data_IF_015734967834
#
_entry.id   IF_015734967834
#
_cell.length_a   1.000
_cell.length_b   1.000
_cell.length_c   1.000
_cell.angle_alpha   90.00
_cell.angle_beta   90.00
_cell.angle_gamma   90.00
#
_symmetry.space_group_name_H-M   'P 1'
#
loop_
_entity.id
_entity.type
_entity.pdbx_description
1 polymer ?
#
# COMPACT_ATOMS: atom_id res chain seq x y z
N UNK A 1 -18.77 -2.30 4.80
CA UNK A 1 -18.04 -0.96 3.84
C UNK A 1 -18.34 -1.27 3.19
N UNK A 2 -19.05 -0.58 1.81
CA UNK A 2 -18.56 -1.12 0.29
C UNK A 2 -17.11 -1.19 -0.02
N UNK A 3 -16.66 -1.76 -1.25
CA UNK A 3 -15.75 -1.78 -0.90
C UNK A 3 -15.40 -0.70 -2.48
N UNK A 4 -16.65 -0.18 -3.23
CA UNK A 4 -16.53 1.09 -3.69
C UNK A 4 -16.04 2.42 -3.21
N UNK A 5 -16.20 2.37 -1.57
CA UNK A 5 -15.32 3.42 -0.78
C UNK A 5 -14.08 3.23 -0.28
N UNK A 6 -13.32 2.46 -0.57
CA UNK A 6 -12.06 1.87 0.09
C UNK A 6 -11.33 2.52 -1.40
N UNK A 7 -9.98 2.10 -1.19
CA UNK A 7 -8.81 2.34 -1.36
C UNK A 7 -9.41 2.23 -3.30
N UNK A 8 -9.05 0.81 -3.66
CA UNK A 8 -9.28 0.18 -4.87
C UNK A 8 -11.13 0.64 -5.62
N UNK A 9 -11.70 0.74 -4.86
CA UNK A 9 -12.69 2.04 -5.85
C UNK A 9 -12.68 2.95 -6.31
N UNK A 10 -11.86 3.55 -5.54
CA UNK A 10 -11.45 5.19 -5.63
C UNK A 10 -10.05 5.00 -6.89
N UNK A 11 -10.19 3.97 -6.60
CA UNK A 11 -8.49 3.81 -7.78
C UNK A 11 -8.69 3.50 -9.61
N UNK A 12 -9.76 2.28 -9.29
CA UNK A 12 -10.64 1.86 -10.19
C UNK A 12 -11.48 2.71 -11.12
N UNK A 13 -12.26 3.76 -10.10
CA UNK A 13 -12.60 4.43 -10.64
C UNK A 13 -12.30 5.60 -11.69
N UNK A 14 -10.84 5.84 -11.29
CA UNK A 14 -9.79 7.54 -11.76
C UNK A 14 -9.50 6.83 -13.11
N UNK A 15 -9.40 5.20 -12.67
CA UNK A 15 -8.46 5.04 -14.28
C UNK A 15 -9.44 4.39 -15.00
N UNK A 16 -10.55 4.26 -15.12
CA UNK A 16 -11.69 3.79 -15.42
C UNK A 16 -12.16 4.69 -16.81
N UNK A 17 -11.74 6.08 -16.45
CA UNK A 17 -11.87 7.10 -17.16
C UNK A 17 -11.17 7.10 -18.40
N UNK A 18 -10.13 6.69 -18.20
CA UNK A 18 -9.09 6.35 -19.25
C UNK A 18 -8.78 5.28 -19.92
N UNK A 19 -8.94 3.75 -19.60
CA UNK A 19 -8.24 2.87 -19.60
C UNK A 19 -9.64 1.85 -19.93
N UNK A 20 -9.73 0.74 -20.09
CA UNK A 20 -10.12 -0.89 -20.34
C UNK A 20 -9.46 -1.46 -19.28
N UNK A 21 -10.06 -1.65 -17.48
CA UNK A 21 -9.85 -2.51 -16.90
C UNK A 21 -9.98 -3.67 -16.74
N UNK A 22 -8.93 -4.74 -16.57
CA UNK A 22 -8.98 -5.83 -15.35
C UNK A 22 -8.15 -5.57 -14.42
N UNK A 23 -8.59 -6.12 -13.39
CA UNK A 23 -8.47 -5.63 -12.02
C UNK A 23 -8.67 -6.49 -11.11
N UNK A 24 -7.99 -7.33 -9.92
CA UNK A 24 -8.38 -8.02 -8.87
C UNK A 24 -8.19 -7.73 -7.68
N UNK A 25 -8.65 -7.37 -6.41
CA UNK A 25 -8.18 -6.78 -5.34
C UNK A 25 -8.25 -8.44 -4.07
N UNK A 26 -6.51 -8.73 -3.49
CA UNK A 26 -6.93 -9.50 -2.74
C UNK A 26 -6.39 -8.72 -1.45
N UNK A 27 -7.64 -8.91 -0.46
CA UNK A 27 -7.55 -8.10 0.59
C UNK A 27 -8.26 -8.98 1.76
N UNK A 28 -7.66 -8.73 2.78
CA UNK A 28 -8.24 -9.44 4.43
C UNK A 28 -7.98 -8.38 5.46
N UNK A 29 -8.82 -8.23 6.33
CA UNK A 29 -8.14 -7.08 7.06
C UNK A 29 -7.64 -8.03 8.22
N UNK A 30 -6.43 -7.55 8.46
CA UNK A 30 -5.58 -8.05 9.74
C UNK A 30 -4.46 -9.01 9.04
N UNK A 31 -4.37 -8.53 7.41
CA UNK A 31 -3.22 -9.27 6.77
C UNK A 31 -1.72 -8.41 7.15
N UNK A 32 -0.74 -9.38 7.53
CA UNK A 32 0.40 -9.28 7.39
C UNK A 32 1.09 -9.26 6.21
N UNK A 33 2.60 -8.94 5.98
CA UNK A 33 2.92 -9.26 4.45
C UNK A 33 3.40 -11.14 4.29
N UNK A 34 3.53 -11.72 5.54
CA UNK A 34 3.32 -13.39 5.16
C UNK A 34 2.26 -13.37 4.94
N UNK A 35 0.86 -13.32 5.27
CA UNK A 35 -0.52 -13.59 5.18
C UNK A 35 -0.82 -13.43 3.52
N UNK A 36 -0.33 -12.21 2.93
CA UNK A 36 -0.57 -11.93 1.96
C UNK A 36 0.54 -13.00 0.65
N UNK A 37 1.82 -12.94 1.21
CA UNK A 37 2.53 -13.87 0.19
C UNK A 37 2.17 -15.12 0.23
N UNK A 38 1.65 -15.73 1.33
CA UNK A 38 1.02 -17.09 1.25
C UNK A 38 -0.38 -17.08 0.39
N UNK A 39 -1.19 -16.41 0.33
CA UNK A 39 -2.36 -16.18 -0.16
C UNK A 39 -2.07 -15.93 -2.29
N UNK A 40 -0.81 -15.25 -2.12
CA UNK A 40 -0.48 -14.87 -3.74
C UNK A 40 0.05 -16.38 -4.37
N UNK A 41 0.46 -17.03 -3.59
CA UNK A 41 0.86 -18.58 -3.54
C UNK A 41 -0.65 -19.72 -4.16
N UNK A 42 -1.80 -19.21 -3.59
CA UNK A 42 -2.95 -20.16 -3.75
C UNK A 42 -3.65 -19.48 -4.74
N UNK A 43 -3.76 -18.48 -5.09
CA UNK A 43 -4.01 -17.92 -6.14
C UNK A 43 -4.14 -18.70 -7.48
N UNK A 44 -5.03 -18.24 -8.79
CA UNK A 44 -4.15 -19.23 -9.94
C UNK A 44 -3.38 -17.54 -10.99
N UNK A 45 -1.98 -18.01 -11.15
CA UNK A 45 -1.43 -17.10 -11.90
C UNK A 45 -1.88 -15.96 -12.97
N UNK A 46 -1.93 -15.08 -13.73
CA UNK A 46 -2.42 -14.31 -13.99
C UNK A 46 -1.42 -12.95 -14.37
N UNK A 47 -1.79 -12.15 -15.59
CA UNK A 47 -0.66 -11.10 -15.52
C UNK A 47 -0.94 -9.75 -15.44
N UNK A 48 -0.53 -9.04 -14.71
CA UNK A 48 -1.31 -7.71 -14.58
C UNK A 48 0.10 -6.76 -14.51
N UNK A 49 -0.29 -5.48 -15.18
CA UNK A 49 0.85 -4.16 -15.57
C UNK A 49 1.49 -3.88 -14.37
N UNK A 50 0.47 -3.94 -13.12
CA UNK A 50 0.95 -2.75 -11.61
C UNK A 50 0.09 -3.50 -11.03
N UNK A 51 0.42 -3.50 -9.80
CA UNK A 51 0.31 -3.52 -8.52
C UNK A 51 0.27 -2.71 -7.47
N UNK A 52 -0.69 -2.54 -6.48
CA UNK A 52 -0.53 -1.22 -5.96
C UNK A 52 -0.79 -2.42 -4.06
N UNK A 53 0.03 -2.09 -3.22
CA UNK A 53 0.59 -2.34 -2.21
C UNK A 53 -0.10 -2.02 -1.44
N UNK A 54 -0.91 -2.27 -0.06
CA UNK A 54 -1.29 -0.75 0.86
C UNK A 54 -0.85 -2.14 2.15
N UNK A 55 -0.38 -2.37 2.87
CA UNK A 55 0.35 -2.92 3.62
C UNK A 55 1.08 -2.40 4.51
N UNK A 56 2.02 -3.37 5.78
CA UNK A 56 2.46 -2.87 6.77
C UNK A 56 2.22 -2.55 8.05
N UNK A 57 0.72 -1.48 7.90
CA UNK A 57 0.42 -1.58 9.69
C UNK A 57 0.57 -2.58 10.10
N UNK A 58 -0.08 -3.63 10.06
CA UNK A 58 -0.44 -5.04 10.92
C UNK A 58 1.18 -5.32 10.73
N UNK A 59 2.28 -5.52 10.23
CA UNK A 59 3.57 -5.89 10.35
C UNK A 59 3.90 -4.82 11.03
N UNK A 60 3.95 -3.49 11.58
CA UNK A 60 4.48 -2.74 12.76
C UNK A 60 3.69 -3.12 14.25
N UNK A 61 1.90 -3.36 13.63
CA UNK A 61 1.96 -3.76 14.64
C UNK A 61 2.45 -5.35 15.67
N UNK A 62 2.69 -6.17 14.83
CA UNK A 62 3.29 -7.34 15.19
C UNK A 62 4.68 -7.08 15.65
N UNK A 63 5.13 -8.36 16.62
CA UNK A 63 6.66 -7.90 16.96
C UNK A 63 7.75 -8.18 15.62
N UNK A 64 7.56 -8.04 14.82
CA UNK A 64 7.68 -8.67 13.49
C UNK A 64 9.37 -7.47 13.21
N UNK A 65 10.85 -8.07 13.67
CA UNK A 65 12.16 -7.36 13.25
C UNK A 65 11.97 -6.51 11.62
N UNK A 66 12.54 -5.13 11.03
CA UNK A 66 11.96 -4.67 10.61
C UNK A 66 13.03 -5.42 9.34
N UNK A 67 14.23 -5.80 9.62
CA UNK A 67 14.93 -6.29 8.23
C UNK A 67 14.45 -7.61 7.97
N UNK A 68 13.70 -8.71 8.82
CA UNK A 68 12.94 -10.04 8.55
C UNK A 68 11.84 -9.37 7.40
N UNK A 69 10.82 -8.02 8.08
CA UNK A 69 9.86 -7.73 6.62
C UNK A 69 10.15 -7.49 5.66
N UNK A 70 11.79 -6.12 5.66
CA UNK A 70 12.55 -6.03 4.11
C UNK A 70 12.83 -7.30 3.41
N UNK A 71 12.93 -8.24 3.62
CA UNK A 71 13.42 -9.68 3.10
C UNK A 71 12.09 -10.07 2.57
N UNK A 72 10.72 -10.16 3.34
CA UNK A 72 9.47 -10.49 2.87
C UNK A 72 9.02 -9.63 1.55
N UNK A 73 9.36 -8.17 1.64
CA UNK A 73 9.27 -7.04 0.66
C UNK A 73 10.08 -7.44 -0.60
N UNK A 74 11.14 -8.04 -0.46
CA UNK A 74 12.16 -8.10 -1.70
C UNK A 74 10.96 -9.82 -2.38
N UNK A 75 10.88 -10.69 -1.34
CA UNK A 75 9.87 -11.83 -1.59
C UNK A 75 8.74 -11.51 -2.18
N UNK A 76 7.85 -10.41 -2.09
CA UNK A 76 6.83 -9.97 -2.47
C UNK A 76 7.45 -9.05 -3.74
N UNK A 77 8.16 -8.40 -4.16
CA UNK A 77 8.02 -7.78 -5.27
C UNK A 77 9.33 -9.45 -6.28
N UNK A 78 9.74 -10.34 -5.82
CA UNK A 78 9.70 -11.09 -6.87
C UNK A 78 8.84 -11.94 -7.33
N UNK A 79 7.83 -12.06 -6.19
CA UNK A 79 6.68 -13.20 -6.85
C UNK A 79 5.37 -12.64 -7.45
N UNK A 80 5.43 -11.25 -6.79
CA UNK A 80 4.53 -10.55 -8.22
C UNK A 80 5.23 -10.30 -9.70
N UNK A 81 6.66 -10.23 -9.56
CA UNK A 81 7.21 -9.91 -11.39
C UNK A 81 7.09 -11.55 -11.87
N UNK A 82 7.63 -12.77 -11.13
CA UNK A 82 7.57 -13.80 -11.75
C UNK A 82 6.21 -14.70 -12.19
N UNK A 83 5.78 -14.64 -11.03
CA UNK A 83 4.30 -15.21 -10.81
C UNK A 83 3.24 -14.35 -11.93
N UNK A 84 3.15 -13.44 -11.77
CA UNK A 84 2.36 -12.22 -12.04
C UNK A 84 2.22 -11.30 -12.96
N UNK A 85 3.53 -11.44 -13.57
CA UNK A 85 4.27 -10.38 -14.65
C UNK A 85 4.17 -9.16 -14.35
N UNK A 86 4.23 -8.56 -13.50
CA UNK A 86 3.97 -7.28 -12.80
C UNK A 86 5.44 -6.60 -12.76
N UNK A 87 5.24 -4.98 -13.71
CA UNK A 87 6.55 -4.40 -14.27
C UNK A 87 6.06 -3.39 -12.96
N UNK A 88 5.78 -2.70 -12.62
CA UNK A 88 5.42 -1.41 -11.93
C UNK A 88 4.92 -1.66 -10.33
N UNK A 89 5.27 -1.81 -9.45
CA UNK A 89 4.76 -1.68 -8.14
C UNK A 89 4.45 -0.43 -7.17
N UNK A 90 3.50 0.01 -6.88
CA UNK A 90 3.18 1.01 -5.87
C UNK A 90 2.94 0.44 -4.43
N UNK A 91 3.97 0.85 -3.44
CA UNK A 91 3.89 0.92 -2.08
C UNK A 91 3.19 2.02 -1.54
N UNK A 92 2.50 2.05 -0.65
CA UNK A 92 1.94 2.67 -0.02
C UNK A 92 2.58 2.78 1.38
N UNK A 93 2.84 3.69 1.96
CA UNK A 93 4.22 3.55 3.31
C UNK A 93 3.09 3.70 4.16
N UNK A 94 3.25 2.64 5.25
CA UNK A 94 3.11 2.68 6.53
C UNK A 94 2.36 4.18 7.27
N UNK A 95 1.32 4.10 7.68
CA UNK A 95 0.62 6.20 8.06
C UNK A 95 1.31 5.77 9.75
N UNK A 96 1.42 6.90 9.72
CA UNK A 96 2.26 8.01 10.87
C UNK A 96 1.13 7.17 12.06
N UNK A 97 1.79 6.27 12.76
CA UNK A 97 0.88 5.79 13.73
C UNK A 97 0.08 6.17 14.78
N UNK A 98 1.59 7.40 14.69
CA UNK A 98 1.98 8.49 16.30
C UNK A 98 0.88 9.75 16.14
N UNK A 99 0.11 9.68 14.85
CA UNK A 99 -0.78 10.76 14.85
C UNK A 99 -2.21 10.01 15.43
N UNK A 100 -2.56 8.60 15.25
CA UNK A 100 -3.83 7.72 15.57
C UNK A 100 -4.36 8.15 17.10
N UNK A 101 -5.37 8.75 17.37
CA UNK A 101 -5.87 8.96 18.70
C UNK A 101 -6.40 7.56 19.44
N UNK A 102 -6.84 6.80 18.63
CA UNK A 102 -7.14 5.19 19.04
C UNK A 102 -5.72 4.42 19.82
N UNK A 103 -4.65 5.13 19.71
CA UNK A 103 -3.85 4.44 20.30
C UNK A 103 -3.44 5.21 21.63
N UNK A 104 -2.95 5.00 22.96
CA UNK A 104 -2.33 5.19 23.87
C UNK A 104 -1.25 5.60 23.76
N UNK A 105 -0.46 5.93 24.58
CA UNK A 105 0.63 6.42 24.83
C UNK A 105 1.25 5.24 26.43
N UNK A 106 2.22 5.02 26.23
CA UNK A 106 3.36 5.31 25.15
C UNK A 106 3.44 4.63 23.94
N UNK A 107 2.72 3.38 23.97
CA UNK A 107 2.38 2.67 22.74
C UNK A 107 2.36 3.49 21.16
N UNK A 108 1.43 4.28 21.35
CA UNK A 108 1.02 5.40 20.02
C UNK A 108 2.56 6.03 19.65
N UNK A 109 3.44 6.68 20.45
CA UNK A 109 4.87 6.79 20.37
C UNK A 109 5.37 6.01 19.49
N UNK A 110 5.93 4.94 20.56
CA UNK A 110 6.80 3.65 19.83
C UNK A 110 6.41 2.95 18.52
N UNK A 111 5.15 2.52 18.23
CA UNK A 111 4.70 2.20 16.87
C UNK A 111 4.60 3.40 15.71
N UNK A 112 5.06 5.02 16.10
CA UNK A 112 5.12 5.81 15.49
C UNK A 112 6.53 5.81 14.70
N UNK A 113 7.16 5.43 15.89
CA UNK A 113 8.79 5.43 15.46
C UNK A 113 9.10 3.96 14.59
N UNK A 114 8.49 2.82 14.96
CA UNK A 114 9.06 1.60 13.99
C UNK A 114 8.44 2.02 12.61
N UNK A 115 7.13 2.39 12.56
CA UNK A 115 6.54 3.02 11.17
C UNK A 115 7.85 3.63 10.41
N UNK A 116 7.99 4.10 10.52
CA UNK A 116 9.20 5.66 10.36
C UNK A 116 10.00 4.66 9.80
N UNK A 117 10.57 3.51 10.81
CA UNK A 117 11.90 2.62 10.80
C UNK A 117 11.58 1.82 9.41
N UNK A 118 10.50 1.36 9.06
CA UNK A 118 9.72 0.87 8.07
C UNK A 118 9.68 1.37 6.90
N UNK A 119 9.07 2.24 6.56
CA UNK A 119 9.09 3.04 5.81
C UNK A 119 10.43 3.89 5.31
N UNK A 120 11.66 3.85 5.82
CA UNK A 120 12.98 4.50 5.55
C UNK A 120 13.44 3.20 5.17
N UNK A 121 13.29 2.46 5.74
CA UNK A 121 13.83 0.91 5.18
C UNK A 121 13.08 0.06 3.69
N UNK A 122 11.99 0.45 3.36
CA UNK A 122 11.66 0.43 2.32
C UNK A 122 12.09 1.14 0.62
N UNK A 123 11.59 2.63 1.96
CA UNK A 123 12.61 3.67 0.41
C UNK A 123 14.03 3.25 0.19
N UNK A 124 15.21 2.67 0.85
CA UNK A 124 15.83 2.13 0.99
C UNK A 124 15.63 1.06 -0.37
N UNK A 125 15.12 -0.05 0.42
CA UNK A 125 15.00 -1.16 -0.44
C UNK A 125 14.51 -0.69 -2.24
N UNK A 126 13.59 0.46 -2.09
CA UNK A 126 13.14 0.77 -3.66
C UNK A 126 14.48 1.30 -4.19
N UNK A 127 15.42 2.30 -3.61
CA UNK A 127 16.24 2.99 -4.64
C UNK A 127 17.28 2.05 -5.29
N UNK A 128 17.23 0.62 -5.27
CA UNK A 128 17.75 -0.45 -6.37
C UNK A 128 16.13 -1.08 -7.36
N UNK A 129 15.12 -0.49 -7.01
CA UNK A 129 14.29 -0.89 -8.26
C UNK A 129 13.26 0.47 -8.31
N UNK A 130 13.66 1.15 -9.63
CA UNK A 130 13.59 2.25 -9.93
C UNK A 130 12.34 2.40 -10.55
N UNK A 131 11.76 1.08 -11.09
CA UNK A 131 10.43 0.69 -11.55
C UNK A 131 9.32 0.70 -10.63
N UNK A 132 9.88 0.48 -9.32
CA UNK A 132 8.62 0.92 -8.34
C UNK A 132 8.78 2.04 -7.31
N UNK A 133 7.63 2.14 -6.83
CA UNK A 133 7.61 3.91 -5.98
C UNK A 133 6.96 3.36 -4.63
N UNK A 134 7.46 4.46 -3.69
CA UNK A 134 6.64 4.52 -2.53
C UNK A 134 5.31 5.72 -2.68
N UNK A 135 4.35 5.89 -2.31
CA UNK A 135 3.72 6.61 -2.14
C UNK A 135 3.64 7.10 -0.55
N UNK A 136 4.15 7.93 -0.13
CA UNK A 136 3.49 8.79 1.02
C UNK A 136 2.82 9.18 1.53
N UNK A 137 1.34 9.06 2.14
CA UNK A 137 0.69 9.68 2.29
C UNK A 137 1.08 11.41 3.19
N UNK A 138 0.49 12.25 2.59
CA UNK A 138 0.88 13.81 3.26
C UNK A 138 -0.55 13.59 4.52
N UNK A 139 -0.54 13.38 5.54
CA UNK A 139 -1.44 13.42 7.02
C UNK A 139 -1.59 14.80 6.91
N UNK A 140 -2.21 16.04 6.50
CA UNK A 140 -2.14 17.29 6.98
C UNK A 140 -3.52 17.09 7.84
N UNK A 141 -3.64 17.08 9.15
CA UNK A 141 -4.22 17.18 10.69
C UNK A 141 -5.64 18.34 9.91
N UNK A 142 -6.54 17.19 9.44
CA UNK A 142 -7.88 17.80 9.23
C UNK A 142 -8.81 16.56 9.58
N UNK A 143 -9.75 16.97 10.36
CA UNK A 143 -10.73 16.29 11.35
C UNK A 143 -11.32 14.84 10.46
N UNK A 144 -11.26 15.18 8.59
CA UNK A 144 -11.96 14.74 8.04
C UNK A 144 -11.17 13.11 7.45
N UNK A 145 -9.23 13.01 7.90
CA UNK A 145 -8.28 12.02 7.71
C UNK A 145 -8.58 10.92 8.33
N UNK A 146 -9.34 10.87 9.20
CA UNK A 146 -9.30 9.54 9.67
C UNK A 146 -11.13 9.22 9.87
N UNK A 147 -11.24 8.28 10.05
CA UNK A 147 -12.39 7.93 10.24
C UNK A 147 -13.02 8.19 11.61
N UNK A 148 -14.60 8.01 11.75
CA UNK A 148 -14.76 8.36 13.54
C UNK A 148 -14.18 7.22 14.48
N UNK A 149 -13.83 5.72 14.45
CA UNK A 149 -12.96 5.32 15.26
C UNK A 149 -11.51 5.42 15.46
N UNK A 150 -10.81 6.94 14.50
CA UNK A 150 -9.49 7.40 15.00
C UNK A 150 -8.43 5.86 15.07
N UNK A 151 -8.89 5.52 13.42
CA UNK A 151 -7.76 4.36 13.60
C UNK A 151 -7.82 4.17 11.98
N UNK A 152 -8.93 4.17 11.30
CA UNK A 152 -8.99 4.00 9.62
C UNK A 152 -8.95 5.32 8.60
N UNK A 153 -8.64 5.41 7.67
CA UNK A 153 -8.58 6.22 6.99
C UNK A 153 -10.52 6.58 6.82
N UNK A 154 -10.27 8.40 6.85
CA UNK A 154 -11.62 8.71 6.52
C UNK A 154 -11.83 8.77 4.95
N UNK A 155 -12.95 8.70 4.75
CA UNK A 155 -13.33 9.14 3.28
C UNK A 155 -12.78 10.09 2.54
N UNK A 156 -12.22 10.91 2.41
CA UNK A 156 -11.48 11.98 2.15
C UNK A 156 -10.09 11.60 1.33
N UNK A 157 -9.60 10.43 2.88
CA UNK A 157 -7.85 9.92 2.58
C UNK A 157 -7.92 9.18 1.58
N UNK A 158 -8.92 8.34 0.90
CA UNK A 158 -9.29 7.20 0.20
C UNK A 158 -9.55 7.87 -1.16
N UNK A 159 -9.98 9.26 -1.14
CA UNK A 159 -9.93 9.76 -2.38
C UNK A 159 -8.81 10.75 -2.43
N UNK A 160 -7.98 11.02 -2.21
CA UNK A 160 -6.86 11.44 -2.27
C UNK A 160 -5.87 10.47 -2.70
N UNK A 161 -6.02 9.66 -1.79
CA UNK A 161 -5.19 8.04 -2.04
C UNK A 161 -4.67 7.71 -3.49
N UNK A 162 -6.24 7.25 -4.22
CA UNK A 162 -6.73 6.58 -5.24
C UNK A 162 -6.46 7.31 -6.35
N UNK A 163 -6.75 8.82 -6.09
CA UNK A 163 -6.42 9.60 -7.65
C UNK A 163 -5.11 9.71 -7.40
N UNK A 164 -4.09 9.87 -6.43
CA UNK A 164 -2.69 9.93 -6.32
C UNK A 164 -2.02 9.10 -6.91
N UNK A 165 -2.32 7.82 -6.31
CA UNK A 165 -1.96 6.71 -7.50
C UNK A 165 -2.21 6.01 -9.04
N UNK A 166 -3.45 6.46 -8.85
CA UNK A 166 -4.04 6.67 -10.29
C UNK A 166 -3.09 7.79 -11.54
N UNK A 167 -2.77 8.72 -10.82
CA UNK A 167 -2.10 9.64 -11.62
C UNK A 167 -0.73 8.49 -11.92
N UNK A 168 0.01 8.11 -10.99
CA UNK A 168 1.16 7.33 -11.17
C UNK A 168 0.88 6.23 -12.10
N UNK A 169 0.35 5.74 -12.16
CA UNK A 169 0.21 4.46 -13.16
C UNK A 169 -0.12 5.44 -14.53
N UNK A 170 -1.11 6.03 -14.37
CA UNK A 170 -1.07 6.74 -16.15
C UNK A 170 0.31 7.32 -16.92
N UNK A 171 1.08 7.86 -15.39
CA UNK A 171 2.46 8.44 -16.23
C UNK A 171 3.12 7.27 -16.61
N UNK A 172 3.22 6.05 -15.69
CA UNK A 172 3.94 5.12 -16.35
C UNK A 172 3.74 4.18 -17.41
N UNK A 173 2.16 4.13 -17.91
CA UNK A 173 1.60 3.41 -18.80
C UNK A 173 2.04 4.83 -19.99
N UNK A 174 1.81 6.13 -19.94
CA UNK A 174 2.00 6.76 -20.89
C UNK A 174 3.80 7.10 -21.38
N UNK A 175 4.59 6.95 -20.36
CA UNK A 175 5.90 6.59 -20.95
C UNK A 175 6.28 5.43 -21.52
N UNK A 176 5.26 4.16 -21.33
CA UNK A 176 5.60 2.53 -21.95
C UNK A 176 5.26 3.05 -23.36
N UNK A 177 4.70 3.43 -23.60
CA UNK A 177 4.15 3.74 -25.45
C UNK A 177 5.03 4.83 -26.39
N UNK A 178 5.50 6.06 -25.46
CA UNK A 178 6.77 6.41 -26.75
C UNK A 178 8.08 5.88 -26.69
#
# INVERSE_FOLDING_TARGET
AHQDQGLCGRLVNVLADDFHLTWQLTAQSGYTTPDLLRRLHDIPAQTFYVAVLSMGANDVLSRRRCTTWIAQQTELIELLRSRFGVQHIVFSAVPPLHAFPALPQPLRWFLGLRAQNFNAALANLLQTHPEHQLFQMQFVQRESVLASDGFHPGWGTYLYWGYEVAQRIKRWYSNSIN
#
